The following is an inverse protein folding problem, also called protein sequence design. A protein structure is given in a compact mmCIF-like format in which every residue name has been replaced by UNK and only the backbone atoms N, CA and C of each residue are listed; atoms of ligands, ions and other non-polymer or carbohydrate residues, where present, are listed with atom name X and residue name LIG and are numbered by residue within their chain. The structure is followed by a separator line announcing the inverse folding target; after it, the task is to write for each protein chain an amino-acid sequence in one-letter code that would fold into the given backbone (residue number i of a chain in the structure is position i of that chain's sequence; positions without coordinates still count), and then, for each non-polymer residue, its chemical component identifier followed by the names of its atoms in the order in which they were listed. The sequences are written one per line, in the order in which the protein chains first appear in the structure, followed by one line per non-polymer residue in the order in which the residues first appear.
data_IF_374724941655
#
_entry.id   IF_374724941655
#
_cell.length_a   1.000
_cell.length_b   1.000
_cell.length_c   1.000
_cell.angle_alpha   90.00
_cell.angle_beta   90.00
_cell.angle_gamma   90.00
#
_symmetry.space_group_name_H-M   'P 1'
#
loop_
_entity.id
_entity.type
_entity.pdbx_description
1 polymer ?
#
# COMPACT_ATOMS: atom_id res chain seq x y z
N UNK A 1 11.70 -1.48 52.38
CA UNK A 1 11.66 -3.16 51.59
C UNK A 1 10.52 -2.88 51.19
N UNK A 2 9.87 -2.48 50.00
CA UNK A 2 8.67 -2.58 49.62
C UNK A 2 7.97 -3.69 48.35
N UNK A 3 7.23 -4.68 48.85
CA UNK A 3 6.62 -5.63 48.63
C UNK A 3 6.07 -5.20 47.31
N UNK A 4 5.99 -4.27 46.49
CA UNK A 4 5.50 -4.28 45.15
C UNK A 4 4.55 -5.69 44.25
N UNK A 5 4.20 -6.39 45.00
CA UNK A 5 3.30 -7.66 44.70
C UNK A 5 2.25 -6.88 43.22
N UNK A 6 3.04 -6.35 41.97
CA UNK A 6 2.43 -5.77 40.78
C UNK A 6 1.59 -6.85 40.05
N UNK A 7 0.10 -6.94 41.07
CA UNK A 7 -1.01 -8.18 40.34
C UNK A 7 -0.87 -7.01 39.35
N UNK A 8 -0.57 -7.47 38.19
CA UNK A 8 -0.83 -7.20 36.79
C UNK A 8 -2.58 -7.24 36.50
N UNK A 9 -3.32 -6.58 36.58
CA UNK A 9 -4.66 -7.19 35.75
C UNK A 9 -4.27 -8.59 34.72
N UNK A 10 -5.12 -9.41 34.97
CA UNK A 10 -5.38 -10.48 33.97
C UNK A 10 -5.34 -9.97 32.78
N UNK A 11 -4.44 -10.79 31.60
CA UNK A 11 -4.44 -9.77 30.28
C UNK A 11 -6.01 -10.24 29.73
N UNK A 12 -6.91 -8.99 29.83
CA UNK A 12 -8.51 -9.38 29.49
C UNK A 12 -8.39 -9.76 28.28
N UNK A 13 -8.25 -10.84 27.52
CA UNK A 13 -8.60 -11.82 26.39
C UNK A 13 -9.87 -11.43 25.32
N UNK A 14 -10.06 -10.93 24.26
CA UNK A 14 -11.22 -10.50 23.68
C UNK A 14 -11.29 -11.77 23.03
N UNK A 15 -12.45 -12.72 23.51
CA UNK A 15 -12.41 -14.02 22.73
C UNK A 15 -13.66 -13.51 21.72
N UNK A 16 -13.41 -14.52 20.88
CA UNK A 16 -14.50 -13.99 19.57
C UNK A 16 -15.84 -15.05 19.94
N UNK A 17 -17.17 -14.71 19.80
CA UNK A 17 -18.36 -15.01 20.13
C UNK A 17 -18.77 -16.52 20.34
N UNK A 18 -18.03 -17.02 18.64
CA UNK A 18 -17.83 -18.53 18.75
C UNK A 18 -17.46 -19.27 19.93
N UNK A 19 -16.89 -18.80 20.52
CA UNK A 19 -16.05 -19.63 21.44
C UNK A 19 -16.84 -19.20 23.18
N UNK A 20 -17.74 -18.32 22.69
CA UNK A 20 -18.12 -17.86 24.53
C UNK A 20 -17.36 -17.18 25.22
N UNK A 21 -18.39 -16.60 26.12
CA UNK A 21 -17.61 -16.16 27.57
C UNK A 21 -17.59 -17.33 28.73
N UNK A 22 -17.28 -18.25 28.38
CA UNK A 22 -17.31 -19.40 29.50
C UNK A 22 -15.42 -19.21 29.85
N UNK A 23 -15.37 -20.25 30.77
CA UNK A 23 -13.38 -20.41 31.25
C UNK A 23 -12.90 -21.70 30.20
N UNK A 24 -13.59 -22.86 29.70
CA UNK A 24 -13.55 -23.46 28.85
C UNK A 24 -13.43 -22.88 27.20
N UNK A 25 -14.59 -22.15 26.77
CA UNK A 25 -14.41 -21.19 25.95
C UNK A 25 -13.39 -20.24 25.58
N UNK A 26 -12.10 -20.05 26.81
CA UNK A 26 -11.37 -19.10 26.44
C UNK A 26 -10.16 -20.19 26.20
N UNK A 27 -10.57 -21.06 27.06
CA UNK A 27 -9.06 -21.99 26.95
C UNK A 27 -8.83 -22.18 25.49
N UNK A 28 -10.10 -22.69 25.26
CA UNK A 28 -9.85 -23.61 23.39
C UNK A 28 -9.39 -22.37 22.69
N UNK A 29 -10.17 -21.07 22.96
CA UNK A 29 -9.77 -20.53 21.81
C UNK A 29 -7.89 -20.14 21.97
N UNK A 30 -7.62 -20.20 23.53
CA UNK A 30 -6.30 -19.50 23.22
C UNK A 30 -5.59 -20.77 22.51
N UNK A 31 -5.84 -22.31 23.23
CA UNK A 31 -5.29 -23.36 22.79
C UNK A 31 -5.00 -23.24 20.41
N UNK A 32 -6.33 -22.71 20.35
CA UNK A 32 -6.33 -22.33 18.66
C UNK A 32 -5.20 -21.40 18.79
N UNK A 33 -5.32 -20.09 19.28
CA UNK A 33 -4.55 -19.36 19.05
C UNK A 33 -2.99 -19.45 18.76
N UNK A 34 -2.55 -20.27 20.04
CA UNK A 34 -1.37 -20.91 20.28
C UNK A 34 -0.79 -21.70 18.98
N UNK A 35 -1.77 -22.33 18.57
CA UNK A 35 -1.02 -23.63 17.98
C UNK A 35 -0.77 -22.37 16.12
N UNK A 36 -1.65 -21.44 16.08
CA UNK A 36 -1.72 -20.75 14.81
C UNK A 36 -0.59 -19.69 15.24
N UNK A 37 -0.32 -19.43 16.05
CA UNK A 37 0.72 -18.49 16.27
C UNK A 37 2.17 -19.10 16.12
N UNK A 38 1.88 -20.88 16.18
CA UNK A 38 3.74 -21.73 16.05
C UNK A 38 3.66 -21.71 14.97
N UNK A 39 2.69 -22.50 14.03
CA UNK A 39 2.32 -22.77 12.67
C UNK A 39 2.77 -21.44 11.93
N UNK A 40 2.40 -19.97 12.19
CA UNK A 40 3.03 -18.73 11.69
C UNK A 40 4.64 -18.50 12.19
N UNK A 41 4.93 -18.64 13.32
CA UNK A 41 6.15 -18.67 13.54
C UNK A 41 7.20 -19.49 13.38
N UNK A 42 6.29 -20.85 12.83
CA UNK A 42 7.41 -21.92 11.86
C UNK A 42 7.42 -21.20 10.57
N UNK A 43 6.61 -21.04 9.63
CA UNK A 43 6.78 -20.41 8.89
C UNK A 43 7.88 -19.17 8.60
N UNK A 44 7.51 -18.04 9.21
CA UNK A 44 8.90 -17.09 9.74
C UNK A 44 10.36 -17.50 9.75
N UNK A 45 10.22 -18.74 10.24
CA UNK A 45 11.31 -19.07 10.80
C UNK A 45 12.43 -19.59 9.87
N UNK A 46 11.07 -20.57 9.09
CA UNK A 46 11.61 -21.12 7.73
C UNK A 46 12.28 -20.27 6.83
N UNK A 47 11.45 -19.23 6.48
CA UNK A 47 11.51 -17.53 5.42
C UNK A 47 13.03 -17.41 5.85
N UNK A 48 13.81 -17.42 7.06
CA UNK A 48 14.87 -16.89 7.46
C UNK A 48 16.27 -16.93 7.14
N UNK A 49 16.32 -16.59 6.36
CA UNK A 49 18.00 -15.75 5.63
C UNK A 49 19.43 -15.74 6.84
N UNK A 50 20.40 -16.39 6.99
CA UNK A 50 21.33 -16.49 7.49
C UNK A 50 22.08 -14.80 7.49
N UNK A 51 21.77 -14.28 9.18
CA UNK A 51 22.04 -12.99 8.91
C UNK A 51 21.02 -11.83 9.57
N UNK A 52 19.65 -12.31 9.18
CA UNK A 52 18.99 -11.24 9.51
C UNK A 52 18.51 -11.53 10.97
N UNK A 53 18.36 -10.67 12.03
CA UNK A 53 17.76 -10.45 13.47
C UNK A 53 16.86 -10.09 13.71
N UNK A 54 15.86 -10.46 14.74
CA UNK A 54 14.57 -9.96 14.95
C UNK A 54 14.92 -8.97 16.27
N UNK A 55 13.81 -8.10 15.82
CA UNK A 55 13.86 -7.05 17.21
C UNK A 55 13.34 -7.41 18.21
N UNK A 56 13.73 -7.79 19.42
CA UNK A 56 13.49 -8.44 20.54
C UNK A 56 12.62 -7.41 20.96
N UNK A 57 11.80 -8.11 21.88
CA UNK A 57 10.95 -7.01 22.53
C UNK A 57 11.24 -5.99 23.71
N UNK A 58 12.59 -5.97 23.91
CA UNK A 58 12.96 -4.94 24.83
C UNK A 58 13.12 -4.20 23.90
N UNK A 59 13.72 -4.13 22.05
CA UNK A 59 13.63 -2.65 21.70
C UNK A 59 12.53 -2.41 20.72
N UNK A 60 11.04 -3.61 20.67
CA UNK A 60 10.05 -3.05 20.22
C UNK A 60 9.50 -2.14 21.23
N UNK A 61 9.67 -2.21 22.43
CA UNK A 61 8.77 -1.34 23.92
C UNK A 61 9.47 0.15 23.28
N UNK A 62 11.05 -0.19 23.25
CA UNK A 62 11.73 1.34 22.79
C UNK A 62 11.17 2.39 21.59
N UNK A 63 10.51 1.57 20.63
CA UNK A 63 10.05 1.88 19.45
C UNK A 63 8.82 3.23 20.00
N UNK A 64 9.16 4.29 19.56
CA UNK A 64 7.99 5.18 19.83
C UNK A 64 6.75 4.77 18.83
N UNK A 65 5.24 4.78 18.99
CA UNK A 65 4.05 4.38 18.34
C UNK A 65 3.78 5.44 17.29
N UNK A 66 4.68 6.66 17.43
CA UNK A 66 4.46 7.70 16.30
C UNK A 66 6.05 7.61 15.42
N UNK A 67 6.76 6.48 15.63
CA UNK A 67 8.18 6.84 14.75
C UNK A 67 7.84 6.09 13.54
N UNK A 68 8.21 6.62 12.11
CA UNK A 68 8.30 5.32 11.07
C UNK A 68 9.57 5.09 10.36
N UNK A 69 9.46 4.18 9.98
CA UNK A 69 10.66 3.57 9.08
C UNK A 69 11.89 4.68 8.90
N UNK A 70 13.08 5.02 8.86
CA UNK A 70 13.69 6.50 8.27
C UNK A 70 14.11 6.01 6.54
N UNK A 71 13.65 4.31 6.28
CA UNK A 71 13.95 3.84 5.00
C UNK A 71 12.60 4.43 4.23
N UNK A 72 13.22 4.95 3.08
CA UNK A 72 12.24 5.52 2.03
C UNK A 72 11.30 4.57 1.82
N UNK A 73 10.10 4.07 1.26
CA UNK A 73 9.34 3.36 0.43
C UNK A 73 9.67 3.36 -0.81
N UNK A 74 10.04 2.21 -1.19
CA UNK A 74 9.99 2.89 -3.02
C UNK A 74 8.76 3.30 -3.51
N UNK A 75 8.85 4.84 -3.42
CA UNK A 75 7.43 5.41 -4.15
C UNK A 75 6.63 4.60 -5.62
N UNK A 76 7.96 4.11 -6.32
CA UNK A 76 7.15 3.63 -7.13
C UNK A 76 7.19 2.13 -8.31
N UNK A 77 6.85 1.80 -7.01
CA UNK A 77 6.66 -0.11 -7.39
C UNK A 77 5.03 -0.55 -7.32
N UNK A 78 4.36 0.08 -7.39
CA UNK A 78 2.65 0.50 -7.56
C UNK A 78 2.74 0.76 -8.85
N UNK A 79 2.63 -0.45 -10.05
CA UNK A 79 1.90 0.12 -10.90
C UNK A 79 0.81 -0.24 -11.00
N UNK A 80 -0.38 0.69 -11.33
CA UNK A 80 -1.94 1.25 -11.11
C UNK A 80 -2.20 0.12 -11.68
N UNK A 81 -2.36 -1.43 -11.92
CA UNK A 81 -3.33 -1.86 -13.12
C UNK A 81 -4.48 -1.80 -12.28
N UNK A 82 -5.41 -1.46 -13.40
CA UNK A 82 -6.89 -1.20 -13.25
C UNK A 82 -7.89 -2.39 -13.54
N UNK A 83 -8.20 -2.54 -11.78
CA UNK A 83 -9.12 -3.71 -11.83
C UNK A 83 -10.21 -3.80 -11.81
N UNK A 84 -10.72 -4.15 -13.11
CA UNK A 84 -12.29 -4.35 -13.11
C UNK A 84 -13.01 -5.88 -13.88
N UNK A 85 -13.92 -6.16 -12.72
CA UNK A 85 -14.22 -7.26 -13.54
C UNK A 85 -14.69 -7.52 -14.60
N UNK A 86 -14.90 -6.58 -15.58
CA UNK A 86 -15.06 -6.70 -16.65
C UNK A 86 -13.63 -6.20 -17.48
N UNK A 87 -13.63 -7.48 -18.13
CA UNK A 87 -12.00 -7.24 -19.47
C UNK A 87 -12.19 -6.10 -20.09
N UNK A 88 -13.84 -5.72 -20.61
CA UNK A 88 -13.70 -5.30 -21.90
C UNK A 88 -13.41 -3.24 -21.07
N UNK A 89 -14.03 -3.23 -20.02
CA UNK A 89 -14.13 -1.90 -19.19
C UNK A 89 -12.41 -1.77 -18.94
N UNK A 90 -11.99 -2.51 -18.90
CA UNK A 90 -10.31 -2.61 -18.08
C UNK A 90 -9.29 -2.25 -19.21
N UNK A 91 -9.70 -3.00 -20.71
CA UNK A 91 -9.01 -2.63 -21.63
C UNK A 91 -9.35 -0.89 -22.32
N UNK A 92 -10.80 -0.48 -22.20
CA UNK A 92 -11.26 0.64 -22.28
C UNK A 92 -10.44 1.40 -21.68
N UNK A 93 -10.51 1.62 -20.43
CA UNK A 93 -9.59 2.60 -18.93
C UNK A 93 -8.18 2.65 -19.31
N UNK A 94 -7.49 0.90 -19.66
CA UNK A 94 -6.06 0.98 -20.02
C UNK A 94 -5.77 1.69 -21.29
N UNK A 95 -6.60 1.81 -22.68
CA UNK A 95 -6.41 2.79 -23.34
C UNK A 95 -6.49 4.16 -23.61
N UNK A 96 -7.22 4.38 -22.41
CA UNK A 96 -7.47 6.59 -22.01
C UNK A 96 -6.56 6.36 -21.37
N UNK A 97 -5.81 5.86 -20.32
CA UNK A 97 -4.59 6.10 -20.04
C UNK A 97 -3.37 6.15 -20.60
N UNK A 98 -2.66 5.15 -21.97
CA UNK A 98 -1.98 5.23 -22.47
C UNK A 98 -2.15 6.59 -23.09
N UNK A 99 -3.74 7.19 -23.63
CA UNK A 99 -3.95 7.62 -24.48
C UNK A 99 -2.72 9.22 -23.99
N UNK A 100 -3.84 9.25 -23.00
CA UNK A 100 -3.23 10.79 -21.91
C UNK A 100 -1.91 10.37 -21.74
N UNK A 101 -0.92 9.64 -21.01
CA UNK A 101 0.25 9.29 -20.65
C UNK A 101 1.10 9.89 -22.39
N UNK A 102 0.60 9.10 -23.30
CA UNK A 102 1.25 9.76 -24.98
C UNK A 102 1.28 11.41 -24.68
N UNK A 103 0.16 12.02 -25.10
CA UNK A 103 -0.25 12.96 -25.33
C UNK A 103 0.65 14.25 -24.40
N UNK A 104 0.32 13.81 -22.52
CA UNK A 104 0.97 14.37 -21.49
C UNK A 104 2.47 14.76 -22.18
N UNK A 105 3.16 13.84 -22.82
CA UNK A 105 4.77 13.43 -22.88
C UNK A 105 4.95 14.07 -24.20
N UNK A 106 4.41 13.95 -24.88
CA UNK A 106 4.56 15.00 -26.32
C UNK A 106 4.89 16.37 -25.80
N UNK A 107 3.34 17.33 -24.78
CA UNK A 107 3.21 18.19 -24.79
C UNK A 107 4.30 18.74 -23.44
N UNK A 108 4.80 17.67 -22.87
CA UNK A 108 5.89 18.03 -21.74
C UNK A 108 7.27 18.01 -22.72
N UNK A 109 7.68 17.32 -23.02
CA UNK A 109 8.93 17.33 -24.44
C UNK A 109 8.46 18.87 -24.89
N UNK A 110 7.53 19.39 -25.53
CA UNK A 110 7.72 20.75 -26.43
C UNK A 110 7.77 21.86 -25.22
N UNK A 111 6.95 21.74 -24.11
CA UNK A 111 7.28 22.56 -22.91
C UNK A 111 9.06 22.29 -22.57
N UNK A 112 9.64 21.32 -22.13
CA UNK A 112 10.69 21.21 -22.52
C UNK A 112 11.97 22.05 -22.76
N UNK A 113 11.38 21.39 -24.29
CA UNK A 113 12.27 22.59 -25.43
C UNK A 113 12.20 23.95 -25.89
N UNK A 114 11.26 24.58 -24.73
CA UNK A 114 11.04 25.90 -24.35
C UNK A 114 9.85 26.64 -25.07
N UNK A 115 8.28 25.71 -25.96
CA UNK A 115 7.31 26.25 -26.19
C UNK A 115 6.54 26.31 -24.90
N UNK A 116 6.56 27.96 -23.95
CA UNK A 116 5.51 27.54 -23.38
C UNK A 116 4.24 27.35 -23.36
N UNK A 117 3.54 27.89 -24.70
CA UNK A 117 2.50 28.11 -25.17
C UNK A 117 1.94 26.50 -25.26
N UNK A 118 2.10 25.27 -24.89
CA UNK A 118 1.85 24.39 -25.22
C UNK A 118 0.83 23.86 -24.72
N UNK A 119 -0.60 23.16 -25.26
CA UNK A 119 -1.42 22.90 -24.63
C UNK A 119 -1.08 21.21 -23.94
N UNK A 120 -1.51 21.08 -22.90
CA UNK A 120 -1.41 19.94 -21.97
C UNK A 120 -2.95 19.26 -22.01
N UNK A 121 -2.80 17.90 -21.94
CA UNK A 121 -3.92 17.18 -21.80
C UNK A 121 -4.99 17.53 -20.33
N UNK A 122 -6.44 17.41 -20.51
CA UNK A 122 -6.91 17.33 -19.39
C UNK A 122 -6.71 16.69 -18.09
N UNK A 123 -6.54 16.84 -16.93
CA UNK A 123 -5.79 15.83 -15.95
C UNK A 123 -4.45 16.09 -15.16
N UNK A 124 -3.88 17.01 -15.87
CA UNK A 124 -2.72 17.81 -15.57
C UNK A 124 -2.65 18.69 -14.44
N UNK A 125 -3.22 18.75 -13.30
CA UNK A 125 -3.33 19.67 -13.00
C UNK A 125 -2.21 20.12 -11.74
N UNK A 126 -1.04 19.11 -11.64
CA UNK A 126 0.61 19.41 -11.13
C UNK A 126 1.62 20.67 -11.67
N UNK A 127 0.94 20.50 -13.08
CA UNK A 127 2.02 21.53 -14.25
C UNK A 127 0.68 22.82 -14.43
N UNK A 128 -0.26 22.87 -14.39
CA UNK A 128 -1.19 23.42 -14.09
C UNK A 128 -0.65 24.69 -12.89
N UNK A 129 -0.41 24.17 -11.64
CA UNK A 129 -0.15 24.90 -10.60
C UNK A 129 0.92 25.56 -10.31
N UNK A 130 2.12 24.97 -10.84
CA UNK A 130 3.43 24.55 -10.79
C UNK A 130 4.12 25.75 -11.84
N UNK A 131 3.46 25.24 -12.73
CA UNK A 131 4.31 26.13 -14.08
C UNK A 131 3.00 27.37 -15.07
N UNK A 132 1.82 26.75 -14.50
CA UNK A 132 0.93 28.30 -14.98
C UNK A 132 0.50 27.74 -16.34
N UNK A 133 0.64 26.04 -17.17
CA UNK A 133 0.58 25.80 -18.12
C UNK A 133 -0.58 25.79 -18.56
N UNK A 134 -1.48 25.89 -19.62
CA UNK A 134 -2.64 25.93 -20.50
C UNK A 134 -3.11 24.22 -20.56
N UNK A 135 -4.40 23.59 -19.83
CA UNK A 135 -5.01 22.36 -20.01
C UNK A 135 -6.01 22.59 -20.56
N UNK A 136 -6.12 21.33 -21.84
CA UNK A 136 -7.28 21.32 -22.18
C UNK A 136 -8.64 20.69 -21.62
N UNK A 137 -9.64 21.52 -22.62
CA UNK A 137 -10.80 20.93 -21.45
C UNK A 137 -11.43 19.95 -21.76
N UNK A 138 -11.43 18.48 -22.85
CA UNK A 138 -11.60 18.00 -23.33
C UNK A 138 -10.12 16.88 -23.51
N UNK A 139 -11.00 15.50 -22.93
CA UNK A 139 -9.92 14.06 -23.08
C UNK A 139 -9.66 14.01 -24.06
N UNK A 140 -8.74 14.47 -24.98
CA UNK A 140 -8.08 14.13 -26.40
C UNK A 140 -7.84 12.38 -26.22
N UNK A 141 -8.79 11.76 -26.65
CA UNK A 141 -8.67 9.97 -26.58
C UNK A 141 -7.88 9.63 -28.42
N UNK A 142 -6.76 9.28 -28.12
CA UNK A 142 -5.89 9.31 -28.95
C UNK A 142 -6.33 7.62 -29.72
N UNK A 143 -6.36 7.52 -30.42
CA UNK A 143 -7.28 5.74 -30.98
C UNK A 143 -5.38 5.12 -31.48
N UNK A 144 -5.26 4.51 -30.31
CA UNK A 144 -4.27 3.88 -29.74
C UNK A 144 -4.59 2.84 -30.75
N UNK A 145 -3.82 2.37 -31.80
CA UNK A 145 -4.14 0.76 -32.62
C UNK A 145 -3.54 -0.18 -31.75
N UNK A 146 -4.12 -0.98 -31.56
CA UNK A 146 -3.95 -2.22 -30.50
C UNK A 146 -2.35 -2.39 -30.96
N UNK A 147 -1.92 -2.55 -29.84
CA UNK A 147 -0.19 -3.33 -29.68
C UNK A 147 -0.65 -4.72 -30.41
N UNK A 148 -0.38 -5.67 -30.66
CA UNK A 148 -0.64 -7.19 -31.44
C UNK A 148 -2.07 -8.02 -31.49
N UNK A 149 -1.79 -8.31 -32.71
CA UNK A 149 -2.33 -10.00 -32.74
C UNK A 149 -1.94 -10.62 -31.56
#
# INVERSE_FOLDING_TARGET
MRNCRTRHPPIKLCVPKDYGNTVEGKYNYLAKYKERLDSELAIIMAERKPGDRWLGVEKIKKVSPFSSPKTDSPLWRLKPNFLSAEKEKRIEMWKKWKSFQISYRIAFDEFRNGNRDVEFPLGTYKMRLQQNVRVSIEHVIFEISPPFE
#
